data_IF_016406227288
#
_entry.id   IF_016406227288
#
_cell.length_a   1.000
_cell.length_b   1.000
_cell.length_c   1.000
_cell.angle_alpha   90.00
_cell.angle_beta   90.00
_cell.angle_gamma   90.00
#
_symmetry.space_group_name_H-M   'P 1'
#
loop_
_entity.id
_entity.type
_entity.pdbx_description
1 polymer ?
#
# COMPACT_ATOMS: atom_id res chain seq x y z
N UNK A 1 2.86 -4.89 -19.10
CA UNK A 1 2.73 -3.99 -18.04
C UNK A 1 4.59 -4.04 -17.31
N UNK A 2 4.72 -2.65 -16.78
CA UNK A 2 5.92 -2.87 -16.49
C UNK A 2 5.81 -2.70 -14.78
N UNK A 3 6.89 -3.22 -14.62
CA UNK A 3 7.46 -2.77 -12.68
C UNK A 3 8.49 -1.56 -12.84
N UNK A 4 8.12 -0.52 -12.04
CA UNK A 4 8.99 0.52 -10.97
C UNK A 4 9.16 0.22 -9.99
N UNK A 5 10.67 -0.47 -9.57
CA UNK A 5 10.97 -0.77 -8.28
C UNK A 5 11.77 0.03 -7.67
N UNK A 6 11.44 0.08 -6.48
CA UNK A 6 12.37 0.98 -5.43
C UNK A 6 12.67 0.28 -3.97
N UNK A 7 14.06 -0.44 -3.98
CA UNK A 7 14.78 -1.09 -2.82
C UNK A 7 15.60 -0.46 -2.15
N UNK A 8 15.60 -1.09 -0.93
CA UNK A 8 16.15 -1.05 0.27
C UNK A 8 16.82 0.75 0.79
N UNK A 9 15.82 1.43 0.70
CA UNK A 9 15.20 2.66 1.45
C UNK A 9 15.45 2.49 2.78
N UNK A 10 16.37 2.86 3.62
CA UNK A 10 16.16 2.65 5.14
C UNK A 10 16.28 3.94 5.55
N UNK A 11 15.56 4.02 6.70
CA UNK A 11 15.14 4.67 7.70
C UNK A 11 14.73 4.68 8.89
N UNK A 12 15.58 6.06 9.87
CA UNK A 12 15.44 5.70 11.47
C UNK A 12 13.71 6.26 11.71
N UNK A 13 13.48 5.60 12.46
CA UNK A 13 12.02 5.75 12.52
C UNK A 13 12.08 5.32 13.96
N UNK A 14 10.18 6.04 14.21
CA UNK A 14 9.98 5.50 16.30
C UNK A 14 8.80 5.02 16.32
N UNK A 15 8.84 3.56 14.96
CA UNK A 15 7.50 3.44 15.26
C UNK A 15 7.34 1.26 16.09
N UNK A 16 6.53 1.64 16.94
CA UNK A 16 6.62 0.58 18.31
C UNK A 16 5.39 0.97 19.10
N UNK A 17 5.06 -0.46 19.27
CA UNK A 17 4.42 -0.27 20.51
C UNK A 17 4.90 0.18 21.96
N UNK A 18 5.98 -0.18 22.23
CA UNK A 18 6.72 -0.28 23.36
C UNK A 18 7.07 1.21 23.48
N UNK A 19 6.96 2.37 24.92
CA UNK A 19 7.53 3.40 24.95
C UNK A 19 9.09 3.30 24.91
N UNK A 20 9.56 2.58 24.79
CA UNK A 20 11.21 2.78 24.41
C UNK A 20 11.56 2.69 23.10
N UNK A 21 10.83 2.19 22.19
CA UNK A 21 10.74 1.92 20.62
C UNK A 21 10.13 3.40 19.98
N UNK A 22 9.60 4.20 20.65
CA UNK A 22 9.09 5.37 19.75
C UNK A 22 10.17 6.41 20.96
N UNK A 23 10.78 6.18 21.39
CA UNK A 23 11.98 7.09 22.55
C UNK A 23 13.60 7.02 21.64
N UNK A 24 13.80 5.69 21.43
CA UNK A 24 15.13 5.48 20.80
C UNK A 24 15.10 4.77 19.75
N UNK A 25 14.46 4.79 18.62
CA UNK A 25 13.67 4.72 17.52
C UNK A 25 14.48 3.41 16.72
N UNK A 26 14.58 3.11 15.78
CA UNK A 26 15.72 1.90 15.49
C UNK A 26 15.54 2.60 13.41
N UNK A 27 16.56 1.84 12.90
CA UNK A 27 16.37 1.72 11.54
C UNK A 27 15.52 0.19 10.72
N UNK A 28 14.96 0.84 9.57
CA UNK A 28 13.98 0.03 8.73
C UNK A 28 14.40 0.10 7.73
N UNK A 29 14.00 -1.02 6.54
CA UNK A 29 14.01 -0.90 5.38
C UNK A 29 12.59 -0.90 4.50
N UNK A 30 12.59 -0.04 3.87
CA UNK A 30 11.63 0.21 2.93
C UNK A 30 11.33 -0.47 1.44
N UNK A 31 10.64 -1.73 0.57
CA UNK A 31 10.74 -1.56 -0.71
C UNK A 31 9.59 -1.24 -1.11
N UNK A 32 9.56 -0.88 -2.05
CA UNK A 32 8.45 -0.37 -2.70
C UNK A 32 7.83 -1.06 -4.58
N UNK A 33 7.38 -1.59 -4.94
CA UNK A 33 7.43 -1.85 -6.05
C UNK A 33 5.69 -1.58 -6.90
N UNK A 34 5.84 -0.95 -7.98
CA UNK A 34 4.50 -0.52 -8.55
C UNK A 34 4.51 -0.66 -9.83
N UNK A 35 2.86 -1.53 -10.19
CA UNK A 35 2.66 -1.76 -11.40
C UNK A 35 2.21 -1.10 -12.33
N UNK A 36 2.86 -0.77 -13.88
CA UNK A 36 2.08 0.58 -14.34
C UNK A 36 2.52 0.83 -15.77
N UNK A 37 2.06 1.05 -16.40
CA UNK A 37 2.30 1.08 -18.27
C UNK A 37 3.50 2.48 -18.24
N UNK A 38 4.72 1.39 -19.03
CA UNK A 38 5.29 2.55 -19.25
C UNK A 38 5.71 3.41 -20.95
N UNK A 39 4.93 2.51 -21.99
CA UNK A 39 5.05 2.91 -23.36
C UNK A 39 5.04 3.97 -23.83
N UNK A 40 4.30 5.10 -22.99
CA UNK A 40 4.29 6.19 -23.53
C UNK A 40 5.92 6.72 -22.87
N UNK A 41 6.09 7.29 -22.19
CA UNK A 41 7.48 7.39 -21.11
C UNK A 41 8.35 7.17 -21.97
N UNK A 42 8.75 5.57 -22.33
CA UNK A 42 9.48 5.28 -22.97
C UNK A 42 9.78 5.33 -24.74
N UNK A 43 8.12 6.36 -25.38
CA UNK A 43 8.21 7.06 -26.41
C UNK A 43 8.87 8.20 -26.35
N UNK A 44 8.38 9.02 -25.23
CA UNK A 44 8.73 10.13 -25.13
C UNK A 44 9.80 10.92 -24.49
N UNK A 45 10.41 9.79 -23.77
CA UNK A 45 11.50 10.17 -22.80
C UNK A 45 11.40 11.07 -22.03
N UNK A 46 10.42 11.34 -21.59
CA UNK A 46 9.23 12.09 -20.43
C UNK A 46 8.57 11.32 -19.36
N UNK A 47 9.26 12.45 -17.85
CA UNK A 47 8.54 11.83 -16.81
C UNK A 47 7.50 12.75 -16.81
N UNK A 48 6.90 13.64 -16.94
CA UNK A 48 5.67 14.00 -17.08
C UNK A 48 4.49 13.28 -17.66
N UNK A 49 4.99 12.66 -18.61
CA UNK A 49 3.42 12.26 -19.14
C UNK A 49 2.90 10.97 -18.75
N UNK A 50 3.65 9.85 -18.23
CA UNK A 50 3.17 8.95 -18.18
C UNK A 50 3.81 7.72 -17.04
N UNK A 51 4.89 8.22 -16.27
CA UNK A 51 5.20 7.58 -15.27
C UNK A 51 5.05 7.68 -13.78
N UNK A 52 5.78 6.50 -13.21
CA UNK A 52 5.84 7.14 -11.85
C UNK A 52 7.52 7.22 -11.31
N UNK A 53 6.89 8.49 -11.04
CA UNK A 53 8.71 9.11 -10.33
C UNK A 53 9.39 8.32 -8.82
N UNK A 54 10.12 7.54 -9.31
CA UNK A 54 10.53 7.13 -8.09
C UNK A 54 11.13 7.81 -6.92
N UNK A 55 11.73 9.04 -7.33
CA UNK A 55 11.81 10.38 -6.37
C UNK A 55 10.76 10.28 -5.56
N UNK A 56 9.35 10.61 -6.15
CA UNK A 56 7.95 10.82 -5.80
C UNK A 56 7.78 9.90 -4.76
N UNK A 57 8.34 8.37 -4.99
CA UNK A 57 7.90 7.47 -3.97
C UNK A 57 9.07 7.35 -3.37
N UNK A 58 10.30 8.08 -3.20
CA UNK A 58 10.81 8.11 -1.51
C UNK A 58 10.40 8.93 -0.73
N UNK A 59 9.98 10.13 -1.49
CA UNK A 59 9.00 11.38 -0.57
C UNK A 59 8.15 10.88 0.06
N UNK A 60 7.31 10.11 -0.71
CA UNK A 60 5.97 9.34 0.36
C UNK A 60 6.20 8.55 1.33
N UNK A 61 7.46 7.50 0.56
CA UNK A 61 7.63 6.69 2.19
C UNK A 61 8.62 7.52 3.36
N UNK A 62 9.57 8.58 3.55
CA UNK A 62 10.37 8.95 3.94
C UNK A 62 8.81 9.91 5.06
N UNK A 63 8.15 10.31 3.89
CA UNK A 63 6.87 11.49 4.88
C UNK A 63 6.29 10.55 5.94
N UNK A 64 6.03 9.23 5.27
CA UNK A 64 5.16 7.98 6.36
C UNK A 64 6.13 7.52 7.36
N UNK A 65 7.15 7.35 6.93
CA UNK A 65 8.10 6.82 8.30
C UNK A 65 8.68 7.71 8.99
N UNK A 66 8.23 9.11 9.13
CA UNK A 66 8.60 10.23 9.38
C UNK A 66 7.56 10.69 10.85
N UNK A 67 6.62 9.83 10.35
CA UNK A 67 5.11 10.04 12.03
C UNK A 67 5.54 8.40 12.34
N UNK A 68 5.32 8.94 13.80
CA UNK A 68 5.67 7.60 14.91
C UNK A 68 4.48 6.77 14.58
N UNK A 69 4.13 5.65 14.36
CA UNK A 69 2.54 4.35 14.58
C UNK A 69 3.35 4.03 15.53
N UNK A 70 1.94 2.73 15.80
CA UNK A 70 2.35 1.63 16.93
C UNK A 70 2.35 0.14 16.05
N UNK A 71 2.18 0.51 15.05
CA UNK A 71 1.93 -0.69 13.84
C UNK A 71 2.73 -0.52 12.92
N UNK A 72 3.74 -1.34 12.28
CA UNK A 72 3.78 -1.35 11.05
C UNK A 72 2.93 -1.50 9.83
N UNK A 73 1.66 -2.38 10.30
CA UNK A 73 0.36 -2.35 9.30
C UNK A 73 -0.06 -0.74 8.98
N UNK A 74 0.07 -0.39 9.26
CA UNK A 74 -0.07 0.86 9.62
C UNK A 74 0.69 1.65 9.08
N UNK A 75 1.64 1.87 9.12
CA UNK A 75 2.83 2.20 8.26
C UNK A 75 2.68 2.00 6.90
N UNK A 76 2.37 0.47 6.22
CA UNK A 76 2.26 -0.30 5.09
C UNK A 76 1.18 0.24 4.39
N UNK A 77 0.33 0.31 5.02
CA UNK A 77 -1.48 0.67 4.32
C UNK A 77 -1.49 2.36 4.39
N UNK A 78 -0.33 3.11 5.29
CA UNK A 78 -0.28 5.11 5.02
C UNK A 78 0.44 4.89 3.40
N UNK A 79 1.65 4.42 3.55
CA UNK A 79 2.37 4.17 2.25
C UNK A 79 1.20 3.89 1.06
N UNK A 80 0.64 2.52 1.14
CA UNK A 80 -0.54 2.29 0.19
C UNK A 80 -1.48 3.57 -0.37
N UNK A 81 -2.10 4.07 0.75
CA UNK A 81 -3.14 5.50 0.55
C UNK A 81 -2.71 6.40 0.16
N UNK A 82 -1.12 7.01 0.18
CA UNK A 82 -0.45 7.83 -0.17
C UNK A 82 0.11 7.85 -1.72
N UNK A 83 0.26 6.62 -2.26
CA UNK A 83 0.66 6.32 -3.21
C UNK A 83 -0.38 6.61 -4.44
N UNK A 84 -1.76 5.80 -4.00
CA UNK A 84 -2.84 5.67 -4.88
C UNK A 84 -3.04 7.37 -4.99
N UNK A 85 -3.27 7.87 -4.09
CA UNK A 85 -3.81 9.27 -4.65
C UNK A 85 -3.00 10.32 -5.63
N UNK A 86 -1.66 10.02 -5.01
CA UNK A 86 -0.20 10.45 -6.10
C UNK A 86 -0.05 9.68 -7.78
N UNK A 87 -0.53 8.84 -7.83
CA UNK A 87 -0.21 8.19 -9.33
C UNK A 87 -1.70 7.52 -8.91
N UNK A 88 -2.70 7.66 -9.94
CA UNK A 88 -4.39 7.40 -9.97
C UNK A 88 -4.33 6.88 -11.41
N UNK A 89 -2.86 6.26 -12.30
CA UNK A 89 -2.91 5.20 -13.14
C UNK A 89 -1.84 4.60 -12.73
N UNK A 90 -2.25 4.37 -11.60
CA UNK A 90 -1.14 3.06 -10.85
C UNK A 90 -2.13 1.47 -10.60
N UNK A 91 -1.29 0.79 -11.52
CA UNK A 91 -2.34 -0.84 -12.02
C UNK A 91 -1.83 -1.80 -10.74
N UNK A 92 -1.17 -1.65 -9.67
CA UNK A 92 -0.83 -2.69 -8.55
C UNK A 92 0.26 -1.87 -7.82
N UNK A 93 0.81 -2.08 -6.48
CA UNK A 93 1.50 -2.11 -5.54
C UNK A 93 1.57 -3.06 -4.90
N UNK A 94 2.91 -3.46 -4.41
CA UNK A 94 3.28 -4.39 -3.80
C UNK A 94 3.95 -3.15 -2.02
N UNK A 95 4.33 -3.13 -0.76
CA UNK A 95 5.09 -1.92 -0.27
C UNK A 95 5.48 -3.51 1.12
N UNK A 96 6.86 -3.28 1.65
CA UNK A 96 6.81 -3.89 2.37
C UNK A 96 8.18 -2.95 3.10
N UNK A 97 7.73 -3.24 4.48
CA UNK A 97 8.79 -2.35 5.72
C UNK A 97 9.36 -3.33 6.59
N UNK A 98 10.70 -3.27 6.73
CA UNK A 98 11.15 -4.44 7.23
C UNK A 98 11.60 -3.40 9.09
N UNK A 99 10.91 -3.88 9.88
CA UNK A 99 11.75 -3.34 11.36
C UNK A 99 13.44 -4.53 11.28
N UNK A 100 14.52 -3.41 11.41
CA UNK A 100 16.39 -4.40 11.83
C UNK A 100 16.29 -4.62 12.88
N UNK A 101 16.64 -5.93 13.58
CA UNK A 101 17.01 -6.17 14.46
C UNK A 101 15.53 -6.19 16.06
N UNK A 102 14.42 -6.32 15.69
CA UNK A 102 13.08 -6.06 16.51
C UNK A 102 13.74 -6.20 18.05
N UNK A 103 13.34 -5.76 18.96
CA UNK A 103 13.77 -6.04 20.26
C UNK A 103 12.45 -6.70 20.89
N UNK A 104 12.40 -8.29 20.78
CA UNK A 104 12.11 -9.24 21.24
C UNK A 104 12.38 -10.06 22.48
N UNK A 105 11.76 -9.66 23.50
CA UNK A 105 11.63 -10.08 24.85
C UNK A 105 11.58 -11.76 25.44
N UNK A 106 12.45 -12.03 25.84
CA UNK A 106 12.31 -13.45 26.27
C UNK A 106 11.75 -13.69 27.08
N UNK A 107 10.76 -14.01 27.18
CA UNK A 107 10.03 -14.36 28.20
C UNK A 107 10.26 -15.89 28.94
N UNK A 108 11.22 -15.48 30.38
CA UNK A 108 11.00 -16.54 31.21
C UNK A 108 10.29 -17.11 32.09
N UNK A 109 9.91 -18.28 31.66
CA UNK A 109 8.59 -18.82 32.21
C UNK A 109 8.94 -19.18 33.68
N UNK A 110 8.32 -18.44 34.52
CA UNK A 110 8.33 -18.73 35.86
C UNK A 110 7.52 -20.54 36.65
N UNK A 111 8.69 -21.06 36.30
CA UNK A 111 7.95 -22.48 37.26
C UNK A 111 7.97 -22.77 38.70
N UNK A 112 7.23 -23.17 39.48
CA UNK A 112 7.76 -23.36 40.85
C UNK A 112 8.55 -24.20 41.84
N UNK A 113 9.77 -24.93 40.83
CA UNK A 113 10.80 -25.61 40.72
C UNK A 113 11.88 -25.36 40.18
N UNK A 114 13.00 -24.95 40.98
CA UNK A 114 14.52 -24.30 40.77
C UNK A 114 15.40 -24.55 40.08
N UNK A 115 15.27 -25.77 39.56
CA UNK A 115 16.74 -26.29 39.68
C UNK A 115 17.38 -26.97 38.29
N UNK A 116 16.77 -26.64 37.36
CA UNK A 116 17.06 -26.77 35.70
C UNK A 116 16.22 -26.11 34.62
N UNK A 117 16.53 -25.29 34.29
CA UNK A 117 16.89 -24.75 33.18
C UNK A 117 17.53 -23.69 32.34
N UNK A 118 17.74 -24.21 30.80
CA UNK A 118 18.76 -23.57 30.06
C UNK A 118 17.73 -22.23 29.52
N UNK A 119 18.06 -21.21 29.66
CA UNK A 119 17.79 -19.77 28.78
C UNK A 119 17.33 -20.46 27.62
N UNK A 120 16.02 -19.99 26.75
CA UNK A 120 15.87 -20.37 25.48
C UNK A 120 15.65 -18.47 25.11
N UNK A 121 17.33 -18.40 24.58
CA UNK A 121 16.68 -17.10 24.09
C UNK A 121 17.23 -17.05 22.46
N UNK A 122 16.83 -16.51 21.95
CA UNK A 122 16.80 -16.18 20.23
C UNK A 122 16.40 -14.31 19.55
N UNK A 123 18.14 -14.51 18.73
CA UNK A 123 17.32 -13.24 18.33
C UNK A 123 17.05 -13.13 16.67
N UNK A 124 16.11 -12.29 16.02
CA UNK A 124 15.70 -12.00 14.97
C UNK A 124 16.09 -10.87 14.12
N UNK A 125 17.30 -11.01 13.12
CA UNK A 125 17.63 -9.68 12.28
C UNK A 125 16.56 -8.76 11.81
N UNK A 126 15.85 -9.34 11.29
CA UNK A 126 14.31 -8.48 11.09
C UNK A 126 13.01 -9.40 10.99
N UNK A 127 12.12 -8.40 11.51
CA UNK A 127 10.68 -8.73 10.96
C UNK A 127 10.04 -7.57 10.17
N UNK A 128 9.48 -7.80 9.25
CA UNK A 128 8.45 -7.54 8.46
C UNK A 128 7.09 -7.19 8.34
N UNK A 129 6.29 -6.07 7.49
CA UNK A 129 5.16 -6.47 6.90
C UNK A 129 4.89 -6.20 5.46
N UNK A 130 4.73 -6.76 4.73
CA UNK A 130 4.02 -6.70 2.85
C UNK A 130 2.36 -6.85 2.83
N UNK A 131 2.30 -5.56 2.56
CA UNK A 131 1.21 -5.71 1.36
C UNK A 131 0.92 -5.57 -0.13
N UNK A 132 0.12 -5.79 -0.49
CA UNK A 132 -0.12 -6.14 -1.81
C UNK A 132 -1.11 -5.56 -2.51
N UNK A 133 -1.54 -4.80 -3.40
CA UNK A 133 -3.05 -4.49 -4.05
C UNK A 133 -2.87 -4.37 -5.69
N UNK A 134 -3.58 -5.24 -6.48
CA UNK A 134 -4.14 -5.08 -7.90
C UNK A 134 -5.29 -4.24 -7.84
N UNK A 135 -5.56 -3.17 -8.72
CA UNK A 135 -6.52 -2.48 -8.67
C UNK A 135 -6.98 -2.50 -10.13
N UNK A 136 -6.44 -3.30 -11.18
CA UNK A 136 -7.19 -3.89 -12.63
C UNK A 136 -8.37 -4.55 -12.45
N UNK A 137 -9.70 -4.43 -12.95
CA UNK A 137 -10.65 -5.22 -13.12
C UNK A 137 -11.69 -5.00 -13.94
N UNK A 138 -12.41 -5.63 -14.39
CA UNK A 138 -12.64 -6.25 -15.93
C UNK A 138 -14.31 -5.43 -15.58
N UNK A 139 -14.84 -4.97 -16.48
CA UNK A 139 -16.30 -4.25 -16.98
C UNK A 139 -16.94 -5.20 -16.96
N UNK A 140 -18.00 -5.19 -16.26
CA UNK A 140 -19.26 -6.89 -16.66
C UNK A 140 -19.73 -6.17 -17.75
N UNK A 141 -19.76 -5.06 -18.01
CA UNK A 141 -20.63 -4.88 -19.50
C UNK A 141 -20.18 -5.45 -20.33
N UNK A 142 -19.03 -4.46 -21.01
CA UNK A 142 -18.19 -4.53 -22.11
C UNK A 142 -16.86 -5.24 -21.82
N UNK A 143 -16.58 -6.07 -20.88
CA UNK A 143 -15.44 -6.95 -20.77
C UNK A 143 -14.09 -6.22 -20.82
N UNK A 144 -14.10 -4.86 -21.36
CA UNK A 144 -12.53 -3.97 -21.35
C UNK A 144 -12.09 -3.84 -19.63
N UNK A 145 -10.72 -4.28 -19.38
CA UNK A 145 -10.19 -3.76 -18.45
C UNK A 145 -10.01 -2.55 -18.01
N UNK A 146 -9.87 -2.25 -16.60
CA UNK A 146 -10.19 -1.02 -16.32
C UNK A 146 -9.51 -0.67 -14.98
N UNK A 147 -8.92 0.60 -14.25
CA UNK A 147 -8.74 0.93 -12.88
C UNK A 147 -10.06 1.36 -12.14
N UNK A 148 -9.61 0.52 -10.98
CA UNK A 148 -10.88 0.00 -9.44
C UNK A 148 -10.41 0.46 -8.52
N UNK A 149 -10.16 1.39 -7.53
CA UNK A 149 -9.66 1.35 -6.39
C UNK A 149 -10.45 0.83 -4.96
N UNK A 150 -11.71 0.46 -5.38
CA UNK A 150 -12.79 0.15 -4.99
C UNK A 150 -12.90 1.52 -3.24
N UNK A 151 -12.51 2.57 -3.09
CA UNK A 151 -12.16 3.31 -2.17
C UNK A 151 -12.93 4.83 -2.87
N UNK A 152 -12.33 5.58 -2.09
CA UNK A 152 -12.64 7.44 -1.96
C UNK A 152 -11.48 7.84 -3.41
N UNK A 153 -10.25 7.01 -3.73
CA UNK A 153 -9.53 7.36 -4.47
C UNK A 153 -10.32 6.84 -5.89
N UNK A 154 -11.14 6.15 -6.14
CA UNK A 154 -11.55 5.89 -7.38
C UNK A 154 -12.01 6.83 -8.35
N UNK A 155 -11.82 7.06 -9.29
CA UNK A 155 -12.22 7.62 -10.19
C UNK A 155 -13.81 7.92 -10.51
N UNK A 156 -14.35 6.60 -10.17
CA UNK A 156 -15.95 6.10 -10.16
C UNK A 156 -16.31 7.47 -9.42
N UNK A 157 -15.92 7.71 -8.72
CA UNK A 157 -16.55 8.38 -7.08
C UNK A 157 -16.82 9.88 -7.40
N UNK A 158 -15.58 10.48 -8.78
CA UNK A 158 -15.74 12.17 -9.34
C UNK A 158 -16.50 12.03 -10.34
N UNK A 159 -17.37 10.81 -11.24
CA UNK A 159 -18.63 11.18 -11.65
C UNK A 159 -19.72 10.78 -11.49
N UNK A 160 -20.03 10.64 -9.74
CA UNK A 160 -20.73 10.28 -9.10
C UNK A 160 -22.31 10.51 -8.68
N UNK A 161 -22.57 11.97 -10.10
CA UNK A 161 -23.69 12.61 -10.02
C UNK A 161 -24.92 11.88 -10.43
N UNK A 162 -24.83 10.75 -10.14
CA UNK A 162 -25.88 9.49 -10.81
C UNK A 162 -27.60 10.09 -9.49
N UNK A 163 -28.30 10.12 -10.68
CA UNK A 163 -29.82 10.19 -10.06
C UNK A 163 -29.46 8.69 -9.24
N UNK A 164 -30.66 8.73 -7.50
CA UNK A 164 -30.53 7.36 -6.77
C UNK A 164 -31.25 6.68 -7.57
N UNK A 165 -32.53 6.77 -8.37
CA UNK A 165 -32.91 5.41 -9.64
C UNK A 165 -31.74 5.07 -10.15
N UNK A 166 -31.30 5.64 -10.58
CA UNK A 166 -30.15 5.01 -11.70
C UNK A 166 -29.21 4.11 -11.06
N UNK A 167 -28.74 5.03 -9.97
CA UNK A 167 -27.62 4.39 -9.10
C UNK A 167 -28.10 2.49 -8.36
N UNK A 168 -29.96 2.92 -8.69
CA UNK A 168 -30.01 1.40 -7.88
C UNK A 168 -30.45 0.14 -8.85
N UNK A 169 -30.58 0.69 -10.13
CA UNK A 169 -30.87 0.35 -11.22
C UNK A 169 -29.34 -0.11 -11.65
N UNK A 170 -28.34 0.27 -11.59
CA UNK A 170 -26.79 -0.10 -11.72
C UNK A 170 -26.70 -1.43 -10.68
N UNK A 171 -27.07 -1.05 -9.47
CA UNK A 171 -26.94 -1.93 -8.51
C UNK A 171 -27.30 -3.57 -8.76
N UNK A 172 -28.81 -3.50 -9.33
CA UNK A 172 -29.63 -4.28 -10.00
C UNK A 172 -29.02 -5.10 -10.82
N UNK A 173 -28.46 -4.43 -11.64
CA UNK A 173 -28.07 -5.30 -12.99
C UNK A 173 -26.87 -5.64 -12.99
N UNK A 174 -25.90 -5.24 -11.92
CA UNK A 174 -24.07 -5.63 -12.24
C UNK A 174 -24.04 -6.27 -10.72
N UNK A 175 -24.40 -5.60 -9.81
CA UNK A 175 -24.13 -6.10 -8.52
C UNK A 175 -23.63 -4.90 -7.50
N UNK A 176 -22.31 -5.42 -6.68
CA UNK A 176 -21.33 -4.45 -6.30
C UNK A 176 -19.78 -4.07 -6.98
N UNK A 177 -20.31 -4.99 -7.99
CA UNK A 177 -18.97 -4.39 -9.50
C UNK A 177 -19.06 -3.16 -10.27
N UNK A 178 -17.94 -2.43 -10.29
CA UNK A 178 -17.94 -0.84 -11.24
C UNK A 178 -18.10 -1.52 -12.60
N UNK A 179 -18.33 0.03 -12.64
CA UNK A 179 -18.59 0.05 -14.49
C UNK A 179 -17.01 0.88 -14.72
N UNK A 180 -16.98 0.42 -16.04
CA UNK A 180 -15.42 1.28 -17.08
C UNK A 180 -16.53 2.68 -17.18
N UNK A 181 -14.77 3.66 -17.62
CA UNK A 181 -15.57 5.08 -17.23
C UNK A 181 -16.54 5.58 -18.65
N UNK A 182 -16.06 4.48 -19.96
CA UNK A 182 -16.67 4.59 -21.24
C UNK A 182 -18.69 3.75 -20.45
N UNK A 183 -18.61 3.12 -19.88
CA UNK A 183 -19.84 2.31 -19.68
C UNK A 183 -20.89 3.37 -18.78
N UNK A 184 -20.07 3.85 -17.85
CA UNK A 184 -20.98 4.55 -16.82
C UNK A 184 -21.38 5.81 -16.93
N UNK A 185 -20.36 6.52 -18.09
CA UNK A 185 -20.90 7.93 -18.57
C UNK A 185 -22.28 7.54 -19.22
N UNK A 186 -22.56 6.66 -20.23
CA UNK A 186 -23.97 6.41 -20.33
C UNK A 186 -25.11 6.27 -19.28
N UNK A 187 -24.67 6.23 -17.81
CA UNK A 187 -25.83 6.71 -17.14
C UNK A 187 -25.85 8.39 -16.22
N UNK A 188 -24.73 8.74 -16.16
CA UNK A 188 -23.81 9.68 -15.70
C UNK A 188 -24.58 10.50 -16.79
N UNK A 189 -26.01 11.01 -16.75
CA UNK A 189 -26.48 12.62 -17.35
C UNK A 189 -26.13 13.72 -16.57
#
# INVERSE_FOLDING_TARGET
MALVVLEGMRFHAFHGVYPEEQLLGTDYVVNVEVQTGIALAAQTDSIEQATVNYETVFQICMAEMAQPRHLLETVVTGIIRRMKRQFPQMMGIKVQVRKLNPPLSTKMRALENTEKYQAIGGRAEAAWVQDAAEFVTVCPRCKTPFLCYTDDTCWCKELNNLHPATQETLKRQFGTTCLCPNCLKLYAG
#
